data_IF_643722078778
#
_entry.id   IF_643722078778
#
_cell.length_a   1.000
_cell.length_b   1.000
_cell.length_c   1.000
_cell.angle_alpha   90.00
_cell.angle_beta   90.00
_cell.angle_gamma   90.00
#
_symmetry.space_group_name_H-M   'P 1'
#
loop_
_entity.id
_entity.type
_entity.pdbx_description
1 polymer ?
#
# COMPACT_ATOMS: atom_id res chain seq x y z
N UNK A 1 10.59 -10.26 -18.36
CA UNK A 1 10.33 -10.85 -17.32
C UNK A 1 11.22 -10.31 -16.01
N UNK A 2 10.00 -9.41 -14.72
CA UNK A 2 10.82 -8.70 -13.83
C UNK A 2 11.75 -9.97 -12.71
N UNK A 3 12.97 -9.04 -12.76
CA UNK A 3 13.78 -9.51 -11.29
C UNK A 3 13.52 -7.79 -10.41
N UNK A 4 12.33 -7.93 -9.78
CA UNK A 4 11.52 -6.47 -8.69
C UNK A 4 11.60 -7.34 -7.84
N UNK A 5 12.68 -7.66 -6.70
CA UNK A 5 13.15 -8.42 -5.64
C UNK A 5 12.13 -7.68 -4.85
N UNK A 6 10.71 -8.32 -4.83
CA UNK A 6 10.06 -7.46 -3.70
C UNK A 6 10.68 -7.72 -2.30
N UNK A 7 11.20 -8.72 -2.37
CA UNK A 7 11.70 -9.07 -0.68
C UNK A 7 13.14 -8.14 -0.13
N UNK A 8 13.77 -7.18 -1.04
CA UNK A 8 14.74 -5.95 -0.50
C UNK A 8 13.85 -5.47 -0.27
N UNK A 9 12.72 -4.58 -0.49
CA UNK A 9 11.79 -3.51 -0.95
C UNK A 9 10.31 -3.99 0.68
N UNK A 10 10.46 -4.83 1.14
CA UNK A 10 9.11 -5.33 2.14
C UNK A 10 9.51 -4.48 3.43
N UNK A 11 8.69 -3.55 4.04
CA UNK A 11 8.60 -2.96 5.26
C UNK A 11 9.44 -1.53 4.88
N UNK A 12 9.83 -1.30 3.97
CA UNK A 12 10.58 0.13 4.04
C UNK A 12 9.25 1.33 4.30
N UNK A 13 9.64 2.50 3.77
CA UNK A 13 9.28 3.73 4.37
C UNK A 13 7.79 3.85 3.46
N UNK A 14 7.95 3.49 2.41
CA UNK A 14 6.85 3.57 1.45
C UNK A 14 5.55 2.65 1.93
N UNK A 15 5.81 1.14 2.29
CA UNK A 15 5.29 0.13 2.58
C UNK A 15 4.49 0.70 4.39
N UNK A 16 5.43 1.33 5.09
CA UNK A 16 4.53 1.38 6.49
C UNK A 16 3.92 2.71 6.37
N UNK A 17 3.67 3.53 5.09
CA UNK A 17 2.87 4.49 4.63
C UNK A 17 1.40 3.90 4.35
N UNK A 18 1.67 2.77 2.68
CA UNK A 18 0.44 2.25 2.62
C UNK A 18 -0.05 1.43 3.35
N UNK A 19 0.21 0.10 4.17
CA UNK A 19 -0.19 -0.63 5.07
C UNK A 19 -1.18 -0.07 6.28
N UNK A 20 -0.36 0.95 6.57
CA UNK A 20 -1.17 1.59 7.90
C UNK A 20 -2.59 2.31 7.30
N UNK A 21 -1.87 3.04 5.91
CA UNK A 21 -2.78 3.66 5.70
C UNK A 21 -4.33 2.81 4.55
N UNK A 22 -3.91 1.67 4.30
CA UNK A 22 -4.65 0.84 3.73
C UNK A 22 -5.68 0.05 4.96
N UNK A 23 -5.10 -0.31 6.01
CA UNK A 23 -5.90 -0.95 7.60
C UNK A 23 -6.54 -0.17 7.96
N UNK A 24 -6.19 1.48 8.00
CA UNK A 24 -7.15 2.25 8.77
C UNK A 24 -8.37 2.47 7.86
N UNK A 25 -8.22 2.45 6.64
CA UNK A 25 -9.68 2.66 5.45
C UNK A 25 -10.66 1.34 5.59
N UNK A 26 -9.51 0.19 5.56
CA UNK A 26 -10.38 -0.89 5.39
C UNK A 26 -11.03 -1.40 7.05
N UNK A 27 -10.55 -0.64 7.77
CA UNK A 27 -11.65 -0.62 9.24
C UNK A 27 -12.55 -0.13 9.26
N UNK A 28 -12.32 1.37 8.80
CA UNK A 28 -14.03 1.90 8.85
C UNK A 28 -15.02 1.36 7.63
N UNK A 29 -14.75 1.05 6.13
CA UNK A 29 -15.18 0.75 6.00
C UNK A 29 -16.17 -1.25 6.06
N UNK A 30 -15.02 -1.76 7.05
CA UNK A 30 -15.51 -2.92 7.58
C UNK A 30 -16.76 -2.28 8.84
N UNK A 31 -16.42 -1.29 9.32
CA UNK A 31 -17.63 -1.02 10.54
C UNK A 31 -18.75 -0.12 10.22
N UNK A 32 -18.78 0.33 8.74
CA UNK A 32 -19.43 0.80 8.33
C UNK A 32 -20.88 0.28 7.50
N UNK A 33 -19.88 -1.88 7.43
CA UNK A 33 -20.94 -2.16 6.21
C UNK A 33 -21.28 -3.43 7.07
N UNK A 34 -22.16 -4.43 6.40
CA UNK A 34 -22.65 -5.26 6.81
C UNK A 34 -22.25 -6.48 5.64
N UNK A 35 -22.55 -7.82 5.95
CA UNK A 35 -22.38 -8.62 4.82
C UNK A 35 -20.78 -9.48 4.70
N UNK A 36 -19.90 -9.73 3.64
CA UNK A 36 -19.09 -10.43 3.77
C UNK A 36 -18.28 -8.64 3.41
N UNK A 37 -16.64 -9.19 3.35
CA UNK A 37 -15.55 -7.87 3.16
C UNK A 37 -14.75 -8.17 1.71
N UNK A 38 -15.03 -7.59 0.54
CA UNK A 38 -14.63 -8.11 -0.76
C UNK A 38 -13.37 -6.99 -0.95
N UNK A 39 -12.23 -7.48 -1.16
CA UNK A 39 -10.84 -7.11 -1.41
C UNK A 39 -10.32 -7.17 -2.34
N UNK A 40 -9.71 -6.11 -2.92
CA UNK A 40 -8.98 -6.32 -4.52
C UNK A 40 -7.98 -5.40 -4.70
N UNK A 41 -6.77 -6.57 -5.35
CA UNK A 41 -5.18 -5.51 -5.58
C UNK A 41 -4.88 -5.64 -6.60
N UNK A 42 -4.85 -4.73 -7.86
CA UNK A 42 -3.96 -4.91 -9.04
C UNK A 42 -2.91 -5.40 -9.22
N UNK A 43 -2.12 -5.07 -8.11
CA UNK A 43 -0.73 -5.25 -7.67
C UNK A 43 -0.44 -6.24 -6.77
N UNK A 44 -1.00 -7.62 -6.22
CA UNK A 44 -1.38 -7.94 -5.29
C UNK A 44 0.16 -8.45 -4.49
N UNK A 45 1.04 -8.55 -5.19
CA UNK A 45 2.67 -9.32 -4.55
C UNK A 45 2.54 -10.27 -3.64
N UNK A 46 3.34 -10.75 -3.39
CA UNK A 46 4.07 -11.83 -2.48
C UNK A 46 2.51 -11.43 -1.10
N UNK A 47 2.21 -12.92 -0.90
CA UNK A 47 1.29 -12.62 0.85
C UNK A 47 2.27 -11.94 1.64
N UNK A 48 2.97 -12.46 1.96
CA UNK A 48 4.11 -12.21 3.03
C UNK A 48 5.56 -12.35 2.47
N UNK A 49 6.88 -11.55 2.92
CA UNK A 49 7.99 -11.37 2.75
C UNK A 49 8.70 -12.10 3.44
N UNK A 50 10.01 -12.47 3.29
CA UNK A 50 10.89 -13.36 4.47
C UNK A 50 12.02 -11.90 4.57
N UNK A 51 12.27 -10.94 5.43
CA UNK A 51 13.00 -10.07 5.95
C UNK A 51 14.44 -10.81 5.81
N UNK A 52 15.11 -9.92 4.86
CA UNK A 52 16.67 -10.17 4.58
C UNK A 52 17.44 -9.68 5.50
N UNK A 53 18.64 -9.59 5.64
CA UNK A 53 20.09 -8.47 6.46
C UNK A 53 19.71 -7.29 5.75
N UNK A 54 20.35 -7.27 4.70
CA UNK A 54 20.35 -6.05 3.92
C UNK A 54 19.39 -5.33 3.48
N UNK A 55 17.90 -5.61 4.15
CA UNK A 55 16.52 -4.90 3.60
C UNK A 55 16.59 -3.88 3.29
N UNK A 56 15.26 -2.74 3.20
CA UNK A 56 14.79 -1.53 3.50
C UNK A 56 14.11 -1.49 4.32
N UNK A 57 13.71 -2.69 5.15
CA UNK A 57 12.56 -2.66 6.29
C UNK A 57 13.14 -2.07 7.38
N UNK A 58 14.57 -1.81 7.43
CA UNK A 58 15.76 -1.41 8.73
C UNK A 58 15.35 0.33 8.82
N UNK A 59 14.95 1.14 7.97
CA UNK A 59 14.74 2.21 7.21
C UNK A 59 12.81 2.33 7.45
N UNK A 60 12.33 1.78 7.31
CA UNK A 60 11.08 2.04 7.66
C UNK A 60 10.27 1.01 9.20
N UNK A 61 10.00 0.24 8.73
CA UNK A 61 9.20 -0.55 10.25
C UNK A 61 10.48 -0.82 11.17
N UNK A 62 11.45 -1.26 10.92
CA UNK A 62 12.52 -1.62 11.82
C UNK A 62 12.52 -0.53 12.68
N UNK A 63 12.70 0.59 11.56
CA UNK A 63 12.90 2.04 12.85
C UNK A 63 11.96 2.35 13.71
N UNK A 64 10.49 2.22 13.50
CA UNK A 64 9.48 2.40 13.77
C UNK A 64 9.36 1.46 15.29
N UNK A 65 9.65 0.44 14.85
CA UNK A 65 9.94 -0.99 15.80
C UNK A 65 10.45 0.04 17.20
N UNK A 66 12.04 0.20 16.84
CA UNK A 66 12.56 1.12 17.47
C UNK A 66 12.12 2.41 18.20
N UNK A 67 11.54 2.90 17.87
CA UNK A 67 10.74 4.00 18.39
C UNK A 67 10.52 3.90 20.16
N UNK A 68 9.76 2.99 20.42
CA UNK A 68 9.24 2.22 21.18
C UNK A 68 7.91 3.15 22.25
N UNK A 69 7.29 4.33 20.98
CA UNK A 69 6.52 4.80 20.89
C UNK A 69 4.97 4.16 21.09
N UNK A 70 4.04 4.09 22.17
CA UNK A 70 2.93 4.43 22.72
C UNK A 70 2.42 5.14 21.73
N UNK A 71 1.50 4.53 20.81
CA UNK A 71 0.08 5.09 19.71
C UNK A 71 -0.94 4.36 20.09
N UNK A 72 -2.22 5.27 20.32
CA UNK A 72 -3.02 5.06 21.08
C UNK A 72 -4.09 4.94 19.61
N UNK A 73 -3.67 5.28 18.57
CA UNK A 73 -4.45 4.59 17.42
C UNK A 73 -4.21 3.14 17.58
N UNK A 74 -5.48 2.78 17.16
CA UNK A 74 -5.75 1.30 17.19
C UNK A 74 -5.27 0.62 15.69
N UNK A 75 -5.52 1.41 14.82
CA UNK A 75 -5.07 0.76 13.47
C UNK A 75 -3.30 0.87 13.10
N UNK A 76 -2.82 1.59 13.88
CA UNK A 76 -1.37 1.56 13.88
C UNK A 76 -0.79 0.37 15.05
N UNK A 77 -1.50 0.33 16.21
CA UNK A 77 -1.10 -0.65 16.84
C UNK A 77 -1.36 -1.84 16.62
N UNK A 78 -2.90 -2.35 15.79
CA UNK A 78 -3.29 -3.48 14.88
C UNK A 78 -1.67 -4.02 14.40
N UNK A 79 -1.51 -2.81 13.29
CA UNK A 79 -0.92 -3.25 12.08
C UNK A 79 0.70 -3.41 12.50
N UNK A 80 1.33 -3.17 13.94
CA UNK A 80 1.99 -3.29 14.64
C UNK A 80 2.40 -4.49 15.29
N UNK A 81 0.98 -5.13 15.63
CA UNK A 81 1.36 -6.34 16.40
C UNK A 81 0.73 -7.56 15.37
N UNK A 82 0.91 -7.23 13.89
CA UNK A 82 0.33 -8.32 12.85
C UNK A 82 1.49 -8.84 12.43
N UNK A 83 3.24 -7.93 12.87
CA UNK A 83 4.04 -8.76 12.40
C UNK A 83 4.99 -8.93 13.48
N UNK A 84 5.50 -10.04 13.42
CA UNK A 84 6.07 -10.83 14.74
C UNK A 84 8.03 -10.72 14.34
N UNK A 85 8.32 -9.29 14.58
CA UNK A 85 9.67 -9.42 14.68
C UNK A 85 10.23 -8.96 15.93
N UNK A 86 10.78 -10.28 16.49
CA UNK A 86 11.43 -9.75 17.49
C UNK A 86 12.48 -9.50 17.34
N UNK A 87 13.23 -8.37 17.80
CA UNK A 87 14.52 -7.27 17.50
C UNK A 87 15.62 -8.64 17.43
N UNK A 88 16.17 -9.12 16.17
CA UNK A 88 17.08 -9.83 15.94
C UNK A 88 17.46 -11.16 14.93
N UNK A 89 16.12 -11.08 14.52
CA UNK A 89 16.04 -12.33 13.27
C UNK A 89 15.74 -11.65 11.50
N UNK A 90 17.06 -12.33 10.98
CA UNK A 90 16.97 -12.92 9.58
C UNK A 90 16.05 -13.62 9.57
N UNK A 91 14.91 -13.92 8.99
CA UNK A 91 13.94 -14.63 8.71
C UNK A 91 12.45 -14.58 9.10
N UNK A 92 12.27 -13.33 9.74
CA UNK A 92 10.72 -12.94 10.65
C UNK A 92 10.29 -12.45 8.45
N UNK A 93 8.86 -12.53 9.09
CA UNK A 93 7.83 -12.69 7.47
C UNK A 93 7.22 -11.31 7.57
N UNK A 94 7.55 -10.47 6.68
CA UNK A 94 6.66 -8.85 6.65
C UNK A 94 5.41 -9.35 6.02
N UNK A 95 4.25 -9.29 6.63
CA UNK A 95 2.40 -9.41 5.63
C UNK A 95 2.80 -8.54 4.38
N UNK A 96 2.27 -8.94 3.44
CA UNK A 96 1.57 -8.23 2.45
C UNK A 96 -0.04 -7.34 2.24
N UNK A 97 -0.03 -6.78 1.89
CA UNK A 97 -1.33 -5.60 1.54
C UNK A 97 -2.92 -6.75 2.20
N UNK A 98 -3.00 -8.05 0.80
CA UNK A 98 -3.75 -8.91 1.30
C UNK A 98 -3.96 -9.60 2.56
N UNK A 99 -2.71 -9.98 3.00
CA UNK A 99 -2.59 -10.51 4.38
C UNK A 99 -3.16 -9.52 5.74
N UNK A 100 -2.65 -8.29 5.46
CA UNK A 100 -3.08 -7.55 6.37
C UNK A 100 -4.65 -7.41 6.51
N UNK A 101 -5.32 -7.37 5.74
CA UNK A 101 -7.13 -7.21 5.83
C UNK A 101 -7.20 -7.89 5.87
N UNK A 102 -6.77 -9.58 5.52
CA UNK A 102 -7.35 -11.01 5.81
C UNK A 102 -7.39 -10.92 7.47
N UNK A 103 -6.37 -10.30 7.85
CA UNK A 103 -6.37 -10.32 9.31
C UNK A 103 -7.07 -9.40 10.14
N UNK A 104 -7.10 -8.38 9.33
CA UNK A 104 -8.31 -7.32 9.83
C UNK A 104 -9.47 -7.84 10.13
N UNK A 105 -10.07 -8.54 9.00
CA UNK A 105 -11.73 -8.70 8.84
C UNK A 105 -11.34 -10.27 9.90
N UNK A 106 -10.54 -11.22 9.96
CA UNK A 106 -10.48 -11.88 10.75
C UNK A 106 -10.89 -11.22 12.85
N UNK A 107 -10.78 -10.58 12.92
CA UNK A 107 -10.31 -9.85 14.13
C UNK A 107 -11.69 -8.97 14.34
N UNK A 108 -12.48 -8.86 13.08
CA UNK A 108 -13.53 -8.20 13.57
C UNK A 108 -15.02 -9.43 12.99
N UNK A 109 -14.18 -10.50 12.93
CA UNK A 109 -15.25 -11.32 12.79
C UNK A 109 -16.24 -11.66 11.47
N UNK A 110 -15.50 -10.79 10.47
CA UNK A 110 -15.68 -10.75 8.82
C UNK A 110 -15.34 -11.91 8.37
N UNK A 111 -15.98 -12.04 7.29
CA UNK A 111 -15.66 -12.90 5.99
C UNK A 111 -14.37 -12.32 5.15
N UNK A 112 -14.11 -12.76 4.73
CA UNK A 112 -12.86 -12.34 3.88
C UNK A 112 -13.25 -13.04 2.49
N UNK A 113 -13.40 -11.83 1.51
CA UNK A 113 -12.64 -12.09 0.12
C UNK A 113 -12.14 -11.37 -0.52
N UNK A 114 -11.35 -11.97 -1.06
CA UNK A 114 -10.53 -11.24 -2.19
C UNK A 114 -10.34 -11.56 -3.95
N UNK A 115 -10.20 -10.39 -4.44
CA UNK A 115 -9.34 -10.86 -5.83
C UNK A 115 -8.25 -10.37 -5.74
N UNK A 116 -6.84 -11.00 -6.24
CA UNK A 116 -5.62 -10.69 -6.61
C UNK A 116 -5.16 -10.95 -7.98
N UNK A 117 -4.64 -9.80 -8.17
CA UNK A 117 -3.60 -9.79 -9.59
C UNK A 117 -2.54 -10.09 -9.51
N UNK A 118 -1.37 -10.39 -10.02
CA UNK A 118 -0.22 -10.79 -10.32
C UNK A 118 0.30 -10.72 -11.65
N UNK A 119 1.65 -10.99 -11.87
CA UNK A 119 2.24 -11.61 -13.53
C UNK A 119 3.20 -12.48 -13.23
N UNK A 120 4.07 -12.44 -12.06
CA UNK A 120 4.76 -13.19 -11.34
C UNK A 120 4.84 -14.90 -10.86
N UNK A 121 5.26 -15.33 -11.66
CA UNK A 121 4.97 -16.90 -10.94
C UNK A 121 4.85 -17.60 -10.05
N UNK A 122 6.15 -16.70 -9.19
CA UNK A 122 6.61 -16.66 -8.08
C UNK A 122 5.33 -16.52 -6.98
N UNK A 123 5.33 -14.94 -7.28
CA UNK A 123 3.94 -14.16 -6.76
C UNK A 123 2.93 -15.05 -5.89
N UNK A 124 2.32 -15.64 -7.84
CA UNK A 124 0.87 -16.61 -7.75
C UNK A 124 1.19 -18.06 -7.23
N UNK A 125 2.28 -18.70 -7.19
CA UNK A 125 2.86 -19.85 -6.46
C UNK A 125 2.82 -19.34 -4.47
N UNK A 126 3.08 -18.70 -4.47
CA UNK A 126 3.03 -17.95 -3.20
C UNK A 126 1.30 -17.86 -2.31
N UNK A 127 1.06 -17.12 -3.41
CA UNK A 127 -0.48 -16.37 -3.20
C UNK A 127 -1.83 -17.52 -3.53
N UNK A 128 -1.62 -18.99 -4.28
CA UNK A 128 -2.37 -20.27 -4.15
C UNK A 128 -1.73 -20.96 -2.96
N UNK A 129 -0.96 -21.47 -2.45
CA UNK A 129 -0.35 -21.87 -1.29
C UNK A 129 -0.40 -21.47 0.07
N UNK A 130 -0.94 -19.62 -0.02
CA UNK A 130 -1.52 -19.14 1.09
C UNK A 130 -2.69 -19.37 1.19
N UNK A 131 -3.41 -18.96 0.03
CA UNK A 131 -5.33 -18.68 0.54
C UNK A 131 -6.13 -19.69 0.06
N UNK A 132 -6.94 -19.67 0.59
CA UNK A 132 -7.94 -21.16 0.07
C UNK A 132 -8.83 -20.22 -0.65
N UNK A 133 -9.14 -20.90 -1.91
CA UNK A 133 -9.91 -21.25 -3.13
C UNK A 133 -10.92 -20.26 -3.25
N UNK A 134 -12.08 -20.72 -2.09
CA UNK A 134 -13.12 -20.20 -1.81
C UNK A 134 -13.06 -18.93 -1.41
N UNK A 135 -12.37 -18.19 -0.80
CA UNK A 135 -12.07 -17.06 -0.29
C UNK A 135 -11.32 -16.02 -1.41
N UNK A 136 -10.55 -16.68 -1.92
CA UNK A 136 -9.29 -15.70 -2.62
C UNK A 136 -9.44 -16.36 -4.62
N UNK A 137 -9.60 -15.51 -5.15
CA UNK A 137 -9.48 -15.68 -6.15
C UNK A 137 -8.23 -15.59 -6.90
N UNK A 138 -7.15 -15.60 -7.50
CA UNK A 138 -5.50 -15.14 -8.27
C UNK A 138 -6.07 -15.24 -9.37
N UNK A 139 -5.45 -13.84 -9.67
CA UNK A 139 -5.52 -13.66 -11.18
C UNK A 139 -3.85 -13.55 -12.19
N UNK A 140 -3.83 -14.79 -12.71
CA UNK A 140 -2.17 -14.60 -13.40
C UNK A 140 -2.18 -13.67 -14.32
N UNK A 141 -2.36 -12.56 -14.29
CA UNK A 141 -2.41 -11.43 -15.22
C UNK A 141 -2.45 -10.15 -15.11
N UNK A 142 -2.31 -8.76 -15.71
CA UNK A 142 -2.55 -7.49 -14.92
C UNK A 142 -3.86 -7.32 -14.79
N UNK A 143 -4.49 -6.95 -14.22
CA UNK A 143 -5.82 -6.55 -13.90
C UNK A 143 -5.68 -5.29 -15.21
N UNK A 144 -7.37 -5.21 -15.11
CA UNK A 144 -7.63 -4.08 -16.13
C UNK A 144 -9.00 -3.88 -15.91
N UNK A 145 -9.43 -2.61 -15.86
CA UNK A 145 -10.85 -1.75 -15.40
C UNK A 145 -12.07 -2.45 -15.76
N UNK A 146 -12.36 -3.50 -16.49
CA UNK A 146 -13.36 -4.36 -17.44
C UNK A 146 -13.28 -5.39 -15.92
N UNK A 147 -12.54 -5.91 -15.28
CA UNK A 147 -12.67 -6.70 -14.34
C UNK A 147 -13.13 -6.77 -13.00
N UNK A 148 -13.87 -5.10 -12.84
CA UNK A 148 -14.87 -5.04 -12.01
C UNK A 148 -15.81 -4.09 -12.67
N UNK A 149 -16.62 -4.88 -13.55
CA UNK A 149 -17.48 -4.34 -14.11
C UNK A 149 -18.76 -5.12 -13.73
N UNK A 150 -18.63 -6.12 -13.28
CA UNK A 150 -19.87 -7.31 -12.66
C UNK A 150 -20.07 -7.45 -11.08
N UNK A 151 -18.62 -7.05 -10.47
CA UNK A 151 -18.93 -7.00 -9.41
C UNK A 151 -17.04 -6.25 -8.53
N UNK A 152 -18.29 -4.65 -7.70
CA UNK A 152 -17.33 -3.82 -7.40
C UNK A 152 -16.88 -4.61 -5.38
N UNK A 153 -15.32 -4.29 -5.76
CA UNK A 153 -14.96 -4.64 -4.12
C UNK A 153 -15.61 -3.65 -3.21
N UNK A 154 -15.59 -3.68 -1.95
CA UNK A 154 -15.70 -2.83 -0.88
C UNK A 154 -14.39 -1.77 -0.76
N UNK A 155 -13.36 -2.13 -1.17
CA UNK A 155 -12.02 -1.73 -1.20
C UNK A 155 -11.00 -2.35 -2.43
N UNK A 156 -10.52 -1.37 -2.94
CA UNK A 156 -9.58 -1.79 -4.59
C UNK A 156 -8.04 -0.77 -3.33
N UNK A 157 -7.28 -1.73 -3.61
CA UNK A 157 -5.74 -1.30 -3.56
C UNK A 157 -4.96 -1.12 -5.04
N UNK A 158 -4.77 0.34 -4.95
CA UNK A 158 -3.65 0.04 -6.73
C UNK A 158 -2.46 0.25 -6.12
N UNK A 159 -1.10 -0.55 -6.54
CA UNK A 159 0.32 -0.51 -5.58
C UNK A 159 1.13 -1.02 -6.76
N UNK A 160 1.16 -0.21 -8.00
CA UNK A 160 1.58 -0.48 -9.14
C UNK A 160 4.13 -0.53 -8.27
N UNK A 161 4.26 -1.09 -9.27
CA UNK A 161 5.96 -0.72 -8.83
C UNK A 161 6.44 0.50 -9.18
N UNK A 162 5.73 1.21 -9.70
CA UNK A 162 6.22 2.51 -10.13
C UNK A 162 5.33 3.24 -10.98
N UNK A 163 5.89 4.37 -11.44
CA UNK A 163 5.13 5.11 -12.78
C UNK A 163 5.85 5.00 -14.09
N UNK A 164 5.30 4.88 -15.32
CA UNK A 164 6.20 4.79 -16.59
C UNK A 164 7.16 6.23 -16.90
N UNK A 165 7.82 5.91 -16.99
CA UNK A 165 9.26 7.56 -17.12
C UNK A 165 10.20 6.59 -18.52
N UNK A 166 10.61 7.39 -19.13
CA UNK A 166 10.96 7.20 -20.40
C UNK A 166 12.59 5.97 -20.26
N UNK A 167 12.86 5.82 -18.78
CA UNK A 167 13.89 4.61 -18.48
C UNK A 167 13.23 3.21 -17.84
N UNK A 168 12.01 3.38 -17.44
CA UNK A 168 10.77 2.23 -16.55
C UNK A 168 9.62 2.36 -17.77
N UNK A 169 9.66 2.11 -19.35
CA UNK A 169 8.86 1.67 -19.73
C UNK A 169 7.93 0.77 -19.91
N UNK A 170 8.07 0.00 -18.83
CA UNK A 170 7.41 -1.28 -18.52
C UNK A 170 5.75 -0.89 -17.27
N UNK A 171 6.52 -0.28 -16.89
CA UNK A 171 5.69 0.20 -15.79
C UNK A 171 4.31 1.21 -16.19
N UNK A 172 3.34 0.85 -15.45
CA UNK A 172 1.84 1.75 -16.07
C UNK A 172 2.02 3.13 -16.07
N UNK A 173 0.96 3.49 -17.10
CA UNK A 173 0.72 4.76 -16.97
C UNK A 173 0.08 5.62 -15.98
N UNK A 174 0.31 6.42 -15.75
CA UNK A 174 -0.86 7.10 -14.36
C UNK A 174 -2.67 7.06 -15.00
N UNK A 175 -2.73 7.61 -16.31
CA UNK A 175 -4.15 7.37 -16.44
C UNK A 175 -4.27 6.04 -16.54
N UNK A 176 -3.95 5.14 -16.95
CA UNK A 176 -4.62 3.63 -16.93
C UNK A 176 -5.15 3.29 -15.25
N UNK A 177 -4.22 3.95 -14.51
CA UNK A 177 -4.35 3.44 -12.97
C UNK A 177 -5.34 4.24 -12.54
N UNK A 178 -5.36 5.69 -13.16
CA UNK A 178 -6.89 6.29 -13.07
C UNK A 178 -8.04 5.98 -12.94
N UNK A 179 -7.72 5.25 -14.54
CA UNK A 179 -9.11 4.36 -14.95
C UNK A 179 -10.02 3.48 -14.05
N UNK A 180 -9.69 3.13 -12.93
CA UNK A 180 -10.13 2.35 -12.37
C UNK A 180 -10.94 2.76 -11.02
N UNK A 181 -10.47 4.06 -10.89
CA UNK A 181 -11.41 4.79 -9.77
C UNK A 181 -12.59 5.18 -10.40
N UNK A 182 -12.81 4.56 -12.05
CA UNK A 182 -14.11 4.86 -12.54
C UNK A 182 -15.18 3.83 -12.58
N UNK A 183 -14.68 2.66 -12.36
CA UNK A 183 -15.16 1.46 -11.63
C UNK A 183 -15.80 0.84 -11.06
N UNK A 184 -14.71 1.72 -9.37
CA UNK A 184 -15.22 1.50 -8.32
C UNK A 184 -15.30 2.24 -6.95
N UNK A 185 -15.74 2.33 -6.32
CA UNK A 185 -16.41 3.45 -5.39
C UNK A 185 -15.19 3.82 -4.27
N UNK A 186 -14.55 2.71 -4.16
CA UNK A 186 -13.32 3.18 -2.72
C UNK A 186 -12.10 2.52 -3.28
N UNK A 187 -10.90 3.52 -3.38
CA UNK A 187 -9.80 2.79 -3.98
C UNK A 187 -8.89 3.81 -3.77
N UNK A 188 -7.31 2.97 -3.13
CA UNK A 188 -6.20 3.88 -3.11
C UNK A 188 -5.55 3.32 -3.79
N UNK A 189 -4.62 4.54 -4.40
CA UNK A 189 -3.68 4.48 -4.94
C UNK A 189 -1.83 4.67 -4.84
N UNK A 190 -1.15 3.84 -4.61
CA UNK A 190 0.16 4.49 -4.12
C UNK A 190 1.19 4.19 -5.09
N UNK A 191 2.04 5.32 -5.20
CA UNK A 191 3.37 5.77 -6.12
C UNK A 191 4.28 6.71 -5.12
N UNK A 192 5.36 6.32 -6.12
CA UNK A 192 6.90 6.95 -5.46
C UNK A 192 6.85 8.46 -5.88
N UNK A 193 7.03 9.19 -4.64
CA UNK A 193 7.76 11.07 -4.96
C UNK A 193 8.83 10.90 -5.51
N UNK A 194 9.66 11.01 -6.86
CA UNK A 194 10.50 10.79 -7.08
C UNK A 194 11.62 12.31 -6.94
N UNK A 195 13.07 12.60 -6.68
CA UNK A 195 13.46 13.54 -6.37
C UNK A 195 14.15 13.89 -6.99
N UNK A 196 14.84 15.27 -7.39
CA UNK A 196 15.90 16.06 -8.45
C UNK A 196 16.52 16.94 -7.07
N UNK A 197 17.67 17.02 -7.58
CA UNK A 197 18.91 17.53 -7.11
C UNK A 197 19.28 17.37 -5.66
N UNK A 198 19.63 18.26 -4.67
CA UNK A 198 20.15 18.09 -3.51
C UNK A 198 19.32 18.73 -2.32
N UNK A 199 19.09 18.23 -1.52
CA UNK A 199 18.24 18.95 -0.54
C UNK A 199 17.51 17.59 0.58
N UNK A 200 17.46 17.99 1.73
CA UNK A 200 16.96 16.56 2.79
C UNK A 200 15.56 17.51 3.77
N UNK A 201 14.34 17.29 2.91
CA UNK A 201 13.98 16.20 1.46
C UNK A 201 14.49 17.09 0.35
N UNK A 202 14.81 16.09 -0.23
CA UNK A 202 15.46 16.63 -1.88
C UNK A 202 14.39 17.05 -2.57
N UNK A 203 14.14 18.33 -3.47
CA UNK A 203 12.89 18.60 -4.28
C UNK A 203 12.63 17.84 -5.28
N UNK A 204 11.44 17.97 -5.47
CA UNK A 204 10.54 16.74 -6.37
C UNK A 204 11.03 17.07 -7.55
N UNK A 205 10.38 15.94 -8.65
CA UNK A 205 10.45 16.21 -10.07
C UNK A 205 9.66 16.50 -10.65
N UNK A 206 9.43 17.30 -11.51
CA UNK A 206 8.44 17.73 -12.40
C UNK A 206 7.27 16.69 -12.56
N UNK A 207 7.68 15.60 -13.36
CA UNK A 207 6.78 14.34 -13.35
C UNK A 207 6.27 13.78 -12.54
N UNK A 208 6.47 13.75 -11.40
CA UNK A 208 6.06 13.86 -9.99
C UNK A 208 4.79 14.64 -9.24
N UNK A 209 5.13 15.82 -9.56
CA UNK A 209 4.84 17.02 -9.18
C UNK A 209 3.27 16.89 -10.22
N UNK A 210 3.33 16.66 -11.54
CA UNK A 210 2.23 16.90 -12.82
C UNK A 210 1.27 15.11 -11.99
N UNK A 211 2.10 14.34 -11.92
CA UNK A 211 1.09 13.08 -11.13
C UNK A 211 0.28 13.30 -10.39
N UNK A 212 0.82 14.53 -9.32
CA UNK A 212 -0.59 14.62 -8.40
C UNK A 212 -1.34 15.72 -8.80
N UNK A 213 -0.97 17.03 -9.68
CA UNK A 213 -2.22 16.97 -10.25
C UNK A 213 -2.95 16.77 -10.79
N UNK A 214 -3.05 15.88 -11.56
CA UNK A 214 -3.46 14.98 -12.41
C UNK A 214 -4.20 14.03 -11.49
N UNK A 215 -4.04 13.31 -10.57
CA UNK A 215 -4.81 12.65 -9.53
C UNK A 215 -5.97 13.92 -8.80
N UNK A 216 -5.32 14.85 -8.34
CA UNK A 216 -6.13 16.09 -8.07
C UNK A 216 -7.18 16.71 -9.11
N UNK A 217 -7.10 16.51 -9.89
CA UNK A 217 -7.92 16.98 -11.51
C UNK A 217 -8.45 15.89 -11.79
N UNK A 218 -8.43 14.47 -11.33
CA UNK A 218 -9.47 13.04 -11.37
C UNK A 218 -10.82 13.64 -10.12
N UNK A 219 -10.32 14.54 -9.23
CA UNK A 219 -11.15 14.61 -8.44
C UNK A 219 -10.88 13.49 -6.57
N UNK A 220 -9.33 13.12 -6.61
CA UNK A 220 -9.27 12.33 -5.79
C UNK A 220 -8.50 13.32 -4.21
N UNK A 221 -8.68 12.67 -3.29
CA UNK A 221 -7.74 13.25 -2.18
C UNK A 221 -6.40 12.72 -2.54
N UNK A 222 -5.19 13.60 -1.91
CA UNK A 222 -4.03 13.14 -2.19
C UNK A 222 -3.59 13.31 -0.88
N UNK A 223 -2.86 11.87 -0.28
CA UNK A 223 -1.61 12.50 1.26
C UNK A 223 -0.42 12.20 0.56
N UNK A 224 0.77 13.30 0.67
CA UNK A 224 1.75 13.26 0.35
C UNK A 224 2.74 13.09 1.40
N UNK A 225 3.92 11.97 1.92
CA UNK A 225 4.77 11.90 2.70
C UNK A 225 6.24 12.15 2.40
N UNK A 226 7.06 12.68 2.64
CA UNK A 226 8.64 13.05 2.41
C UNK A 226 9.33 12.53 3.55
N UNK A 227 10.60 11.95 3.23
CA UNK A 227 11.14 11.76 4.19
C UNK A 227 12.75 11.67 3.64
N UNK A 228 13.66 12.05 4.54
CA UNK A 228 14.99 12.84 4.30
C UNK A 228 15.91 11.81 3.58
N UNK A 229 15.69 10.56 2.83
CA UNK A 229 16.56 10.08 2.69
C UNK A 229 16.84 9.52 0.93
N UNK A 230 17.16 9.88 0.28
CA UNK A 230 17.85 9.62 -1.25
C UNK A 230 18.04 10.55 -2.06
N UNK A 231 18.72 10.21 -2.87
CA UNK A 231 19.09 10.97 -4.38
C UNK A 231 17.56 10.66 -5.11
N UNK A 232 16.83 9.69 -4.97
CA UNK A 232 16.32 9.80 -5.83
C UNK A 232 14.55 9.29 -5.64
N UNK A 233 14.27 9.11 -4.60
CA UNK A 233 13.35 9.01 -3.42
C UNK A 233 12.82 9.60 -2.52
N UNK A 234 11.85 10.83 -2.48
CA UNK A 234 12.15 11.59 -1.46
C UNK A 234 10.70 11.21 -0.62
N UNK A 235 10.33 10.25 -0.63
CA UNK A 235 8.73 10.29 -0.11
C UNK A 235 7.50 9.24 -1.05
N UNK A 236 5.95 9.10 -0.70
CA UNK A 236 5.15 8.72 -1.65
C UNK A 236 4.14 9.45 -1.31
N UNK A 237 2.60 8.88 -2.11
CA UNK A 237 1.78 9.37 -2.06
C UNK A 237 0.48 7.91 -2.07
N UNK A 238 -0.01 8.65 -1.78
CA UNK A 238 -1.63 7.97 -1.35
C UNK A 238 -2.82 8.98 -2.25
N UNK A 239 -2.94 8.63 -3.46
CA UNK A 239 -4.64 9.08 -3.94
C UNK A 239 -5.22 8.04 -3.78
N UNK A 240 -6.67 8.80 -3.57
CA UNK A 240 -7.57 8.01 -2.67
C UNK A 240 -8.88 8.66 -3.31
N UNK A 241 -10.13 7.76 -3.14
CA UNK A 241 -11.72 8.36 -3.14
C UNK A 241 -12.35 7.16 -1.88
N UNK A 242 -12.76 7.92 -1.26
CA UNK A 242 -13.11 7.15 0.34
C UNK A 242 -14.15 8.00 0.85
N UNK A 243 -14.88 7.67 1.47
CA UNK A 243 -16.32 8.26 2.60
C UNK A 243 -15.37 8.94 3.08
N UNK A 244 -15.47 9.99 3.96
CA UNK A 244 -15.48 10.78 5.04
C UNK A 244 -15.18 10.18 5.89
N UNK A 245 -15.41 9.10 6.56
CA UNK A 245 -14.99 8.41 7.91
C UNK A 245 -13.69 7.84 7.33
N UNK A 246 -13.55 6.87 6.37
CA UNK A 246 -12.34 6.05 5.82
C UNK A 246 -11.25 7.29 5.70
N UNK A 247 -11.24 8.36 5.10
CA UNK A 247 -10.43 9.36 4.60
C UNK A 247 -9.91 9.53 6.05
N UNK A 248 -10.64 10.04 6.72
CA UNK A 248 -10.15 10.59 8.03
C UNK A 248 -9.54 9.48 9.09
N UNK A 249 -9.90 7.88 8.86
CA UNK A 249 -9.05 6.98 9.49
C UNK A 249 -7.67 7.11 8.69
N UNK A 250 -7.44 7.22 7.20
CA UNK A 250 -6.73 7.01 6.70
C UNK A 250 -5.51 8.52 7.10
N UNK A 251 -6.05 9.30 7.07
CA UNK A 251 -4.91 10.79 7.10
C UNK A 251 -4.82 10.59 8.61
N UNK A 252 -5.22 10.13 9.71
CA UNK A 252 -4.90 10.04 11.11
C UNK A 252 -4.06 9.14 11.29
N UNK A 253 -4.41 7.82 10.82
CA UNK A 253 -2.86 6.90 10.83
C UNK A 253 -1.52 7.43 9.76
N UNK A 254 -1.90 8.00 9.26
CA UNK A 254 -1.03 8.12 8.40
C UNK A 254 0.09 9.21 9.12
N UNK A 255 -0.75 10.44 9.50
CA UNK A 255 -0.18 11.48 10.69
C UNK A 255 0.40 10.82 11.73
N UNK A 256 0.17 9.98 12.36
CA UNK A 256 0.62 9.40 13.83
C UNK A 256 2.07 8.74 13.16
N UNK A 257 2.01 8.25 12.34
CA UNK A 257 3.31 7.44 11.62
C UNK A 257 4.38 8.07 11.15
N UNK A 258 3.78 9.34 10.31
CA UNK A 258 4.58 9.97 9.83
C UNK A 258 5.34 11.35 10.97
N UNK A 259 4.59 11.69 12.45
CA UNK A 259 5.15 12.03 13.53
C UNK A 259 6.30 11.00 14.66
N UNK A 260 5.90 10.22 14.55
CA UNK A 260 6.57 8.87 14.84
C UNK A 260 8.32 8.80 14.13
N UNK A 261 7.99 8.56 12.54
CA UNK A 261 9.09 8.82 11.63
C UNK A 261 9.85 9.42 11.57
N UNK A 262 9.35 11.24 12.23
CA UNK A 262 10.03 12.24 11.63
C UNK A 262 9.78 12.95 10.18
N UNK A 263 8.41 12.45 9.16
CA UNK A 263 8.33 12.64 8.11
C UNK A 263 7.32 14.05 7.93
N UNK A 264 7.88 14.60 6.89
CA UNK A 264 6.56 15.75 6.50
C UNK A 264 5.56 15.32 5.68
N UNK A 265 4.25 15.89 6.39
CA UNK A 265 3.15 15.07 5.48
C UNK A 265 2.40 16.50 5.15
N UNK A 266 1.89 16.50 3.99
CA UNK A 266 0.51 17.10 3.39
C UNK A 266 -0.93 15.92 3.19
N UNK A 267 -1.78 17.01 3.30
CA UNK A 267 -3.20 16.64 2.91
C UNK A 267 -3.89 17.31 1.57
N UNK A 268 -3.96 17.01 0.42
CA UNK A 268 -5.20 17.87 -0.67
C UNK A 268 -6.22 17.30 -0.95
#
# INVERSE_FOLDING_TARGET
MYMYDHNEKAGNQGDVVKHTALLAAADALITASSGDFDYADTFAGYAFNVLQSTGEWRYGIGKLWQSGSRCDNVNVTFWRDLWDCKPGLLGSAYPGSSLFIFKLCMSKTRNFRARLWDTSPAVIAQLIETYDKQQVMIHPWPAIPDDFKDRKPNLLLIDPPGLRTKSKKQYPDLAELLSFFDMVRNAILWFPMTAQGKGSPAPETKPSLNAKSECLSHGLSVTSVRWSNGVRTCGCRLAYRLPDAASYALRSTVDDVATFMGWDINHE
#
